data_IF_033265166372
#
_entry.id   IF_033265166372
#
_cell.length_a   1.000
_cell.length_b   1.000
_cell.length_c   1.000
_cell.angle_alpha   90.00
_cell.angle_beta   90.00
_cell.angle_gamma   90.00
#
_symmetry.space_group_name_H-M   'P 1'
#
loop_
_entity.id
_entity.type
_entity.pdbx_description
1 polymer ?
#
# COMPACT_ATOMS: atom_id res chain seq x y z
N UNK A 1 8.83 -17.70 -18.20
CA UNK A 1 9.36 -16.54 -17.04
C UNK A 1 8.18 -15.53 -16.97
N UNK A 2 8.50 -15.06 -15.87
CA UNK A 2 7.16 -13.68 -15.21
C UNK A 2 8.26 -12.92 -15.13
N UNK A 3 7.78 -11.87 -16.16
CA UNK A 3 8.35 -10.36 -15.89
C UNK A 3 7.62 -9.40 -14.79
N UNK A 4 8.36 -8.95 -13.63
CA UNK A 4 7.46 -8.15 -12.68
C UNK A 4 7.86 -6.75 -13.15
N UNK A 5 6.76 -6.07 -13.48
CA UNK A 5 7.04 -4.78 -14.04
C UNK A 5 6.84 -3.53 -12.83
N UNK A 6 8.35 -2.83 -12.97
CA UNK A 6 8.29 -1.97 -12.13
C UNK A 6 8.55 -0.68 -12.63
N UNK A 7 8.41 -0.26 -13.90
CA UNK A 7 8.30 1.16 -14.86
C UNK A 7 7.10 1.71 -14.18
N UNK A 8 6.51 1.43 -13.43
CA UNK A 8 5.29 2.35 -12.71
C UNK A 8 6.18 3.43 -11.54
N UNK A 9 7.29 2.94 -11.21
CA UNK A 9 8.41 3.80 -9.92
C UNK A 9 8.71 4.90 -10.25
N UNK A 10 8.03 6.17 -9.39
CA UNK A 10 8.57 7.38 -9.56
C UNK A 10 9.87 7.61 -9.29
N UNK A 11 10.02 7.96 -10.60
CA UNK A 11 11.63 8.55 -10.94
C UNK A 11 12.64 9.38 -10.32
N UNK A 12 11.86 9.84 -9.09
CA UNK A 12 12.49 10.89 -8.01
C UNK A 12 13.25 10.17 -6.64
N UNK A 13 13.08 8.96 -7.15
CA UNK A 13 13.95 8.45 -5.59
C UNK A 13 13.44 8.22 -4.55
N UNK A 14 12.42 8.74 -4.01
CA UNK A 14 11.20 8.89 -2.89
C UNK A 14 10.26 7.23 -2.82
N UNK A 15 11.15 5.99 -2.60
CA UNK A 15 10.32 4.93 -2.48
C UNK A 15 9.98 4.77 -0.98
N UNK A 16 9.00 5.50 -0.30
CA UNK A 16 8.03 5.45 0.86
C UNK A 16 6.80 5.55 0.26
N UNK A 17 6.18 5.21 -0.49
CA UNK A 17 4.65 4.56 -1.02
C UNK A 17 4.91 3.30 0.02
N UNK A 18 3.23 3.39 0.16
CA UNK A 18 2.82 1.76 0.38
C UNK A 18 2.88 1.19 -0.89
N UNK A 19 2.78 1.23 -1.94
CA UNK A 19 2.81 0.24 -3.23
C UNK A 19 4.20 -0.29 -3.35
N UNK A 20 5.46 0.57 -2.75
CA UNK A 20 7.00 0.37 -3.10
C UNK A 20 7.52 -0.40 -1.87
N UNK A 21 6.74 -0.39 -0.86
CA UNK A 21 6.84 -0.89 0.42
C UNK A 21 6.48 -2.69 -0.15
N UNK A 22 4.75 -2.88 -0.28
CA UNK A 22 4.40 -3.71 -0.94
C UNK A 22 5.16 -4.82 -1.42
N UNK A 23 5.98 -3.89 -2.67
CA UNK A 23 5.89 -4.75 -4.18
C UNK A 23 7.64 -5.22 -3.69
N UNK A 24 8.42 -4.67 -2.56
CA UNK A 24 9.49 -4.87 -2.33
C UNK A 24 9.57 -5.77 -0.83
N UNK A 25 8.67 -5.70 0.17
CA UNK A 25 8.18 -7.11 0.58
C UNK A 25 8.18 -8.15 -0.01
N UNK A 26 7.61 -7.91 -0.87
CA UNK A 26 7.01 -9.67 -2.18
C UNK A 26 8.00 -10.00 -2.57
N UNK A 27 9.21 -9.26 -3.67
CA UNK A 27 10.33 -9.54 -3.51
C UNK A 27 11.27 -10.43 -2.88
N UNK A 28 11.14 -9.42 -1.73
CA UNK A 28 12.35 -10.05 -0.62
C UNK A 28 11.81 -11.34 0.08
N UNK A 29 10.53 -11.58 -0.25
CA UNK A 29 9.77 -13.19 0.30
C UNK A 29 10.27 -13.96 -0.86
N UNK A 30 9.82 -13.64 -2.31
CA UNK A 30 10.45 -14.10 -3.44
C UNK A 30 11.63 -14.87 -3.26
N UNK A 31 12.38 -13.78 -2.71
CA UNK A 31 13.82 -14.53 -2.33
C UNK A 31 14.24 -15.49 -1.42
N UNK A 32 13.84 -15.60 -0.23
CA UNK A 32 13.83 -16.07 0.41
C UNK A 32 13.50 -17.19 0.63
N UNK A 33 11.94 -17.63 -0.17
CA UNK A 33 11.56 -18.59 -0.54
C UNK A 33 12.11 -19.46 -1.77
N UNK A 34 13.60 -19.09 -1.82
CA UNK A 34 14.74 -19.35 -3.44
C UNK A 34 13.77 -19.77 -4.74
N UNK A 35 12.62 -18.62 -5.35
CA UNK A 35 11.78 -18.27 -6.04
C UNK A 35 12.27 -17.56 -7.20
N UNK A 36 13.07 -17.00 -6.93
CA UNK A 36 13.35 -16.02 -8.04
C UNK A 36 14.02 -16.00 -9.19
N UNK A 37 14.34 -17.40 -9.17
CA UNK A 37 14.70 -17.66 -10.48
C UNK A 37 13.34 -17.74 -11.59
N UNK A 38 12.42 -17.52 -11.52
CA UNK A 38 11.32 -17.76 -12.26
C UNK A 38 11.11 -16.80 -12.49
N UNK A 39 11.16 -15.42 -12.13
CA UNK A 39 10.86 -14.31 -12.52
C UNK A 39 12.42 -12.76 -12.34
N UNK A 40 11.64 -11.71 -13.39
CA UNK A 40 12.64 -11.09 -13.95
C UNK A 40 11.99 -9.72 -13.44
N UNK A 41 12.98 -8.48 -13.21
CA UNK A 41 12.33 -7.48 -12.72
C UNK A 41 12.58 -6.68 -14.08
N UNK A 42 11.15 -6.07 -14.52
CA UNK A 42 11.38 -4.84 -15.60
C UNK A 42 11.10 -3.35 -15.16
N UNK A 43 12.08 -2.61 -15.20
CA UNK A 43 12.41 -1.00 -14.66
C UNK A 43 12.66 -0.41 -15.94
N UNK A 44 12.69 0.99 -15.38
CA UNK A 44 12.92 1.83 -16.45
C UNK A 44 14.49 1.96 -16.25
N UNK A 45 15.61 2.71 -16.95
CA UNK A 45 16.81 2.23 -17.11
C UNK A 45 17.48 3.41 -16.26
N UNK A 46 17.21 3.91 -15.43
CA UNK A 46 17.11 4.94 -14.27
C UNK A 46 17.66 4.19 -13.05
N UNK A 47 16.34 3.31 -12.83
CA UNK A 47 16.32 2.72 -12.00
C UNK A 47 17.09 1.56 -11.86
N UNK A 48 17.09 0.64 -13.12
CA UNK A 48 18.43 -0.66 -13.08
C UNK A 48 19.29 -0.84 -12.17
N UNK A 49 20.81 -0.13 -11.82
CA UNK A 49 21.59 -0.15 -10.88
C UNK A 49 20.89 0.24 -9.70
N UNK A 50 19.83 0.82 -9.05
CA UNK A 50 19.40 0.79 -7.95
C UNK A 50 18.96 -0.62 -7.28
N UNK A 51 17.41 -1.31 -8.25
CA UNK A 51 17.09 -2.54 -8.34
C UNK A 51 18.01 -3.55 -8.08
N UNK A 52 19.05 -3.27 -9.05
CA UNK A 52 20.11 -4.97 -9.03
C UNK A 52 21.13 -4.58 -7.71
N UNK A 53 21.52 -3.55 -7.11
CA UNK A 53 21.88 -3.61 -5.75
C UNK A 53 20.93 -3.82 -4.55
N UNK A 54 19.54 -3.07 -4.57
CA UNK A 54 19.00 -3.95 -3.69
C UNK A 54 18.17 -5.56 -3.68
N UNK A 55 18.41 -6.07 -5.03
CA UNK A 55 17.79 -7.59 -5.27
C UNK A 55 18.42 -8.19 -5.67
N UNK A 56 20.01 -8.33 -5.74
CA UNK A 56 21.01 -9.18 -6.16
C UNK A 56 20.90 -10.43 -6.45
N UNK A 57 19.82 -10.60 -6.16
CA UNK A 57 19.35 -12.26 -6.52
C UNK A 57 18.80 -12.55 -8.14
N UNK A 58 17.42 -11.39 -8.29
CA UNK A 58 16.99 -11.15 -9.11
C UNK A 58 17.77 -10.76 -10.55
N UNK A 59 17.54 -11.87 -11.44
CA UNK A 59 17.94 -10.73 -13.05
C UNK A 59 16.69 -9.18 -13.33
N UNK A 60 17.73 -8.05 -13.52
CA UNK A 60 16.65 -6.88 -13.63
C UNK A 60 17.49 -6.50 -15.19
N UNK A 61 16.19 -6.13 -15.55
CA UNK A 61 16.10 -5.12 -17.14
C UNK A 61 15.52 -4.05 -17.40
N UNK A 62 16.51 -3.00 -17.77
CA UNK A 62 16.15 -1.37 -17.87
C UNK A 62 15.42 -1.62 -19.65
N UNK A 63 14.21 -1.52 -19.45
CA UNK A 63 13.51 -1.16 -20.67
C UNK A 63 12.94 0.02 -20.87
N UNK A 64 13.51 1.46 -21.72
CA UNK A 64 12.72 2.19 -22.06
C UNK A 64 13.84 3.48 -21.84
N UNK A 65 13.78 4.87 -22.58
CA UNK A 65 14.57 5.78 -22.34
C UNK A 65 15.55 5.83 -23.56
N UNK A 66 16.73 5.77 -23.51
CA UNK A 66 17.83 5.88 -24.44
C UNK A 66 17.66 4.83 -25.69
N UNK A 67 17.80 3.59 -24.76
CA UNK A 67 17.40 2.32 -25.70
C UNK A 67 15.93 2.43 -26.58
N UNK A 68 14.61 2.28 -25.76
CA UNK A 68 14.08 3.20 -26.62
C UNK A 68 13.87 3.94 -28.31
N UNK A 69 14.60 4.92 -27.95
CA UNK A 69 14.81 5.79 -28.71
C UNK A 69 15.83 5.89 -29.59
N UNK A 70 16.52 4.74 -29.62
CA UNK A 70 17.76 3.85 -30.49
C UNK A 70 17.30 2.95 -31.23
N UNK A 71 16.45 2.28 -30.63
CA UNK A 71 15.44 1.59 -31.40
C UNK A 71 14.37 2.12 -32.17
N UNK A 72 13.57 3.05 -31.73
CA UNK A 72 12.76 4.10 -33.11
C UNK A 72 13.41 4.79 -33.81
N UNK A 73 15.36 5.13 -33.71
CA UNK A 73 15.44 5.62 -34.40
C UNK A 73 16.24 4.31 -35.61
N UNK A 74 16.68 3.58 -35.52
CA UNK A 74 17.19 2.56 -35.96
C UNK A 74 15.91 1.95 -37.16
N UNK A 75 14.62 1.78 -36.52
CA UNK A 75 12.98 1.02 -37.30
C UNK A 75 12.56 2.57 -37.45
N UNK A 76 12.89 3.90 -37.90
CA UNK A 76 12.71 4.97 -38.57
C UNK A 76 13.20 4.66 -39.77
N UNK A 77 14.62 3.85 -39.96
CA UNK A 77 15.44 4.11 -41.38
C UNK A 77 15.48 2.95 -41.95
N UNK A 78 14.76 1.51 -41.10
CA UNK A 78 14.85 0.40 -41.62
C UNK A 78 13.27 0.00 -42.29
N UNK A 79 12.64 0.71 -42.31
CA UNK A 79 11.33 0.53 -43.17
C UNK A 79 10.13 -0.24 -42.01
N UNK A 80 10.76 -0.96 -41.37
CA UNK A 80 9.80 -1.82 -40.56
C UNK A 80 8.65 -1.31 -40.09
N UNK A 81 7.43 -1.46 -40.48
CA UNK A 81 6.61 -1.12 -40.20
C UNK A 81 6.02 -2.07 -39.00
N UNK A 82 6.11 -2.80 -38.87
CA UNK A 82 6.05 -3.60 -38.00
C UNK A 82 6.34 -3.46 -36.58
N UNK A 83 6.99 -2.98 -35.99
CA UNK A 83 7.26 -2.00 -34.78
C UNK A 83 6.40 -1.17 -34.32
N UNK A 84 5.93 -0.29 -35.50
CA UNK A 84 5.07 0.59 -34.76
C UNK A 84 3.65 0.36 -34.42
N UNK A 85 3.31 -0.69 -34.49
CA UNK A 85 2.17 -1.02 -34.17
C UNK A 85 1.83 -2.42 -33.06
N UNK A 86 2.86 -2.92 -32.77
CA UNK A 86 2.96 -3.66 -31.78
C UNK A 86 4.37 -3.43 -30.38
N UNK A 87 4.57 -2.36 -29.88
CA UNK A 87 4.97 -2.01 -29.10
C UNK A 87 6.26 -2.66 -29.11
N UNK A 88 7.89 -1.55 -28.76
CA UNK A 88 9.02 -2.72 -28.60
C UNK A 88 9.02 -3.25 -26.90
N UNK A 89 8.27 -2.93 -26.34
CA UNK A 89 7.93 -3.75 -25.14
C UNK A 89 7.68 -5.14 -25.11
N UNK A 90 6.90 -5.41 -25.97
CA UNK A 90 6.12 -6.92 -26.21
C UNK A 90 7.50 -7.62 -27.07
N UNK A 91 8.26 -6.89 -28.26
CA UNK A 91 9.59 -7.47 -28.27
C UNK A 91 10.43 -8.10 -27.46
N UNK A 92 10.89 -7.15 -26.52
CA UNK A 92 11.64 -7.17 -25.55
C UNK A 92 11.80 -8.24 -24.78
N UNK A 93 10.61 -8.55 -24.42
CA UNK A 93 9.95 -9.35 -23.49
C UNK A 93 9.71 -10.56 -23.89
N UNK A 94 9.50 -11.04 -25.80
CA UNK A 94 10.11 -12.27 -26.36
C UNK A 94 11.79 -11.98 -26.56
N UNK A 95 12.53 -10.91 -26.50
CA UNK A 95 14.01 -11.27 -26.70
C UNK A 95 14.35 -12.10 -25.69
N UNK A 96 13.85 -11.19 -23.98
CA UNK A 96 14.08 -11.80 -23.14
C UNK A 96 13.80 -13.31 -22.16
N UNK A 97 13.10 -13.81 -23.32
CA UNK A 97 11.54 -15.15 -23.16
C UNK A 97 10.74 -14.46 -22.16
N UNK A 98 10.40 -13.71 -22.10
CA UNK A 98 9.21 -13.06 -20.95
C UNK A 98 7.86 -13.79 -21.40
N UNK A 99 7.15 -14.79 -21.08
CA UNK A 99 5.83 -15.01 -21.36
C UNK A 99 4.64 -14.55 -21.20
N UNK A 100 4.80 -14.01 -19.58
CA UNK A 100 3.96 -13.37 -18.63
C UNK A 100 4.43 -11.50 -17.70
N UNK A 101 3.55 -11.15 -18.13
CA UNK A 101 3.86 -9.94 -16.88
C UNK A 101 2.85 -9.50 -15.89
N UNK A 102 3.85 -9.45 -14.93
CA UNK A 102 2.89 -9.12 -13.68
C UNK A 102 3.09 -7.87 -13.20
N UNK A 103 1.81 -6.85 -13.11
CA UNK A 103 1.83 -5.82 -13.12
C UNK A 103 1.66 -5.60 -11.12
N UNK A 104 2.47 -5.13 -10.28
CA UNK A 104 2.51 -5.23 -8.91
C UNK A 104 1.38 -3.86 -8.87
N UNK A 105 1.38 -2.89 -9.74
CA UNK A 105 0.41 -2.18 -9.86
C UNK A 105 -0.33 -1.70 -10.86
N UNK A 106 -1.55 -2.03 -11.22
CA UNK A 106 -2.55 -2.30 -12.36
C UNK A 106 -2.89 -0.74 -12.20
N UNK A 107 -2.25 0.16 -13.52
CA UNK A 107 -2.78 1.10 -14.10
C UNK A 107 -3.04 1.56 -15.54
N UNK A 108 -3.89 2.42 -15.95
CA UNK A 108 -4.33 1.75 -17.65
C UNK A 108 -3.14 2.61 -18.40
N UNK A 109 -2.72 3.65 -18.36
CA UNK A 109 -1.56 4.01 -19.01
C UNK A 109 -0.05 2.92 -19.03
N UNK A 110 -0.10 2.05 -18.27
CA UNK A 110 1.19 0.76 -18.25
C UNK A 110 0.38 -0.46 -19.21
N UNK A 111 -0.61 -0.26 -19.84
CA UNK A 111 -1.12 -1.52 -20.53
C UNK A 111 -1.78 -0.96 -21.69
N UNK A 112 -2.06 -0.20 -22.24
CA UNK A 112 -2.73 0.58 -23.50
C UNK A 112 -2.24 -0.33 -24.79
N UNK A 113 -1.09 -0.56 -24.98
CA UNK A 113 0.12 -1.18 -25.61
C UNK A 113 0.61 -2.49 -25.51
N UNK A 114 -0.03 -2.94 -24.41
CA UNK A 114 1.04 -4.15 -24.75
C UNK A 114 0.25 -5.03 -25.30
N UNK A 115 0.64 -6.17 -25.75
CA UNK A 115 -0.37 -7.77 -26.53
C UNK A 115 -0.13 -8.48 -25.57
N UNK A 116 1.49 -8.97 -25.10
CA UNK A 116 1.61 -10.21 -24.13
C UNK A 116 0.88 -10.25 -22.58
N UNK A 117 0.43 -11.13 -22.49
CA UNK A 117 -0.62 -11.89 -21.67
C UNK A 117 -0.33 -11.00 -20.20
N UNK A 118 -1.00 -10.62 -19.68
CA UNK A 118 -0.45 -10.19 -17.94
C UNK A 118 -1.75 -10.21 -16.67
N UNK A 119 -0.95 -10.20 -15.61
CA UNK A 119 -1.84 -10.19 -14.92
C UNK A 119 -1.53 -8.72 -14.45
N UNK A 120 -2.19 -8.16 -13.10
CA UNK A 120 -2.40 -7.03 -12.84
C UNK A 120 -2.89 -6.97 -11.34
N UNK A 121 -2.46 -6.11 -10.25
CA UNK A 121 -2.36 -6.58 -8.99
C UNK A 121 -3.60 -4.69 -8.37
N UNK A 122 -4.58 -4.37 -8.78
CA UNK A 122 -5.50 -3.52 -7.93
C UNK A 122 -5.71 -3.25 -6.40
N UNK A 123 -4.94 -2.21 -6.17
CA UNK A 123 -4.70 -1.82 -4.83
C UNK A 123 -6.23 -1.13 -4.26
N UNK A 124 -6.40 -0.04 -5.39
CA UNK A 124 -7.99 0.50 -5.31
C UNK A 124 -8.16 1.18 -6.35
N UNK A 125 -9.70 1.86 -6.20
CA UNK A 125 -10.19 2.80 -7.67
C UNK A 125 -10.22 4.53 -6.60
N UNK A 126 -9.79 4.77 -6.19
CA UNK A 126 -9.88 6.23 -5.21
C UNK A 126 -9.09 6.70 -6.13
N UNK A 127 -8.13 7.05 -6.94
CA UNK A 127 -7.27 7.35 -7.78
C UNK A 127 -7.65 7.36 -9.34
N UNK A 128 -8.80 7.32 -9.56
CA UNK A 128 -8.94 7.83 -11.06
C UNK A 128 -8.73 9.33 -11.30
N UNK A 129 -7.52 9.30 -11.85
CA UNK A 129 -6.66 10.49 -12.13
C UNK A 129 -7.49 11.33 -13.27
N UNK A 130 -7.37 12.83 -13.27
CA UNK A 130 -8.32 13.56 -14.60
C UNK A 130 -7.65 12.86 -15.78
N UNK A 131 -6.54 12.31 -15.85
CA UNK A 131 -5.74 11.50 -17.00
C UNK A 131 -6.65 10.17 -17.61
N UNK A 132 -7.03 9.50 -16.28
CA UNK A 132 -7.42 8.23 -16.72
C UNK A 132 -9.09 8.30 -17.15
N UNK A 133 -9.77 7.82 -17.63
CA UNK A 133 -11.31 8.14 -17.83
C UNK A 133 -11.78 6.75 -17.42
N UNK A 134 -12.97 6.68 -16.83
CA UNK A 134 -13.80 5.19 -16.68
C UNK A 134 -13.31 4.19 -18.14
N UNK A 135 -13.82 4.48 -18.93
CA UNK A 135 -13.26 3.45 -20.41
C UNK A 135 -11.70 3.03 -20.47
N UNK A 136 -10.90 3.98 -19.83
CA UNK A 136 -9.49 3.16 -20.04
C UNK A 136 -9.51 2.22 -18.68
N UNK A 137 -9.94 2.73 -17.29
CA UNK A 137 -9.68 1.83 -16.29
C UNK A 137 -10.70 0.06 -16.92
N UNK A 138 -11.91 0.15 -17.72
CA UNK A 138 -12.81 -0.95 -18.10
C UNK A 138 -11.91 -1.89 -19.26
N UNK A 139 -10.87 -0.72 -19.75
CA UNK A 139 -10.40 -1.60 -21.25
C UNK A 139 -9.19 -2.64 -20.75
N UNK A 140 -8.67 -1.60 -19.63
CA UNK A 140 -7.35 -2.28 -19.02
C UNK A 140 -7.92 -3.62 -18.22
N UNK A 141 -8.88 -3.40 -17.25
CA UNK A 141 -9.78 -4.94 -16.44
C UNK A 141 -10.06 -5.89 -17.94
N UNK A 142 -10.68 -5.16 -18.69
CA UNK A 142 -10.98 -6.32 -20.00
C UNK A 142 -10.00 -7.02 -20.33
N UNK A 143 -8.83 -6.51 -20.81
CA UNK A 143 -7.54 -6.75 -21.02
C UNK A 143 -6.51 -7.48 -20.00
N UNK A 144 -6.83 -6.92 -18.92
CA UNK A 144 -5.90 -7.79 -17.86
C UNK A 144 -6.85 -9.80 -17.73
N UNK A 145 -5.96 -10.78 -18.11
CA UNK A 145 -5.87 -11.86 -17.83
C UNK A 145 -6.81 -12.18 -16.30
N UNK A 146 -5.57 -12.18 -15.44
CA UNK A 146 -6.60 -12.50 -14.25
C UNK A 146 -5.97 -10.82 -13.33
N UNK A 147 -6.96 -10.45 -12.89
CA UNK A 147 -7.26 -9.37 -11.80
C UNK A 147 -6.61 -10.36 -10.54
N UNK A 148 -5.48 -9.48 -9.37
CA UNK A 148 -5.17 -9.92 -8.18
C UNK A 148 -6.16 -7.95 -7.36
N UNK A 149 -6.77 -8.26 -6.38
CA UNK A 149 -6.98 -7.55 -5.28
C UNK A 149 -7.09 -7.54 -4.36
N UNK A 150 -6.56 -6.54 -3.59
CA UNK A 150 -5.80 -6.86 -2.02
C UNK A 150 -7.10 -7.05 -0.82
N UNK A 151 -8.48 -6.90 -1.24
CA UNK A 151 -9.56 -7.18 -0.47
C UNK A 151 -10.60 -7.05 -1.28
N UNK A 152 -11.65 -7.91 -0.82
CA UNK A 152 -12.94 -8.37 -1.33
C UNK A 152 -13.80 -7.04 -1.77
N UNK A 153 -13.50 -5.83 -0.94
CA UNK A 153 -14.37 -4.40 -1.09
C UNK A 153 -13.58 -3.92 -2.70
N UNK A 154 -12.46 -4.02 -2.48
CA UNK A 154 -11.80 -3.59 -4.14
C UNK A 154 -12.42 -4.25 -5.43
N UNK A 155 -12.15 -6.06 -4.78
CA UNK A 155 -12.97 -6.82 -5.80
C UNK A 155 -14.56 -6.18 -6.28
N UNK A 156 -15.38 -5.89 -5.12
CA UNK A 156 -16.14 -5.42 -5.58
C UNK A 156 -16.85 -4.67 -6.12
N UNK A 157 -16.09 -3.65 -5.89
CA UNK A 157 -15.83 -2.39 -6.47
C UNK A 157 -16.10 -2.57 -8.41
N UNK A 158 -14.87 -3.43 -8.75
CA UNK A 158 -14.38 -3.41 -10.01
C UNK A 158 -15.56 -3.98 -10.51
N UNK A 159 -16.31 -5.44 -10.12
CA UNK A 159 -16.98 -5.96 -10.28
C UNK A 159 -18.63 -4.99 -11.06
N UNK A 160 -19.01 -4.22 -9.65
CA UNK A 160 -20.23 -3.64 -10.10
C UNK A 160 -20.03 -2.04 -10.56
N UNK A 161 -18.86 -1.93 -11.08
CA UNK A 161 -18.35 -0.65 -11.48
C UNK A 161 -18.68 -0.88 -12.94
N UNK A 162 -17.32 -1.86 -13.21
CA UNK A 162 -16.95 -2.11 -15.22
C UNK A 162 -17.46 -3.26 -15.22
N UNK A 163 -18.72 -4.11 -14.92
CA UNK A 163 -19.04 -5.60 -15.17
C UNK A 163 -18.33 -6.44 -15.70
N UNK A 164 -16.87 -6.41 -14.90
CA UNK A 164 -15.83 -7.61 -14.71
C UNK A 164 -16.46 -8.71 -14.09
N UNK A 165 -16.63 -10.02 -14.86
CA UNK A 165 -16.49 -11.20 -14.19
C UNK A 165 -16.06 -11.74 -13.02
N UNK A 166 -16.90 -12.27 -12.01
CA UNK A 166 -16.10 -12.67 -10.34
C UNK A 166 -14.99 -13.67 -10.98
N UNK A 167 -15.19 -14.14 -11.86
CA UNK A 167 -14.27 -15.59 -11.83
C UNK A 167 -12.72 -14.85 -12.38
N UNK A 168 -12.58 -13.50 -12.79
CA UNK A 168 -11.49 -13.19 -13.39
C UNK A 168 -10.82 -12.05 -12.05
N UNK A 169 -11.12 -12.33 -11.30
CA UNK A 169 -10.81 -11.42 -9.64
C UNK A 169 -10.28 -12.45 -8.73
N UNK A 170 -9.13 -12.54 -8.03
CA UNK A 170 -8.54 -13.18 -7.17
C UNK A 170 -8.37 -12.19 -6.32
N UNK A 171 -8.88 -12.01 -4.68
CA UNK A 171 -8.15 -11.69 -3.73
C UNK A 171 -7.26 -12.20 -2.85
N UNK A 172 -5.98 -11.24 -3.12
CA UNK A 172 -4.77 -11.84 -2.30
C UNK A 172 -4.79 -10.61 -1.67
N UNK A 173 -4.59 -10.64 -0.48
CA UNK A 173 -4.18 -9.56 0.43
C UNK A 173 -2.80 -8.81 0.84
N UNK A 174 -2.74 -7.84 1.14
CA UNK A 174 -1.09 -7.31 0.85
C UNK A 174 -0.50 -8.27 1.87
N UNK A 175 0.78 -8.21 1.84
CA UNK A 175 1.92 -8.82 3.01
C UNK A 175 2.08 -7.39 4.23
N UNK A 176 2.05 -8.04 5.24
CA UNK A 176 2.89 -7.02 5.90
C UNK A 176 3.76 -7.81 6.69
N UNK A 177 5.34 -7.08 6.23
CA UNK A 177 6.62 -8.29 6.50
C UNK A 177 7.24 -7.36 7.67
N UNK A 178 6.81 -7.57 9.29
CA UNK A 178 7.98 -6.97 10.06
C UNK A 178 8.34 -7.86 10.04
N UNK A 179 10.16 -7.57 9.91
CA UNK A 179 11.24 -9.18 10.14
C UNK A 179 10.79 -8.90 11.33
N UNK A 180 11.02 -10.33 11.26
CA UNK A 180 11.36 -10.77 12.97
C UNK A 180 12.91 -10.30 13.55
N UNK A 181 13.53 -10.31 12.54
CA UNK A 181 15.31 -9.58 12.93
C UNK A 181 15.04 -8.28 13.48
N UNK A 182 15.02 -7.99 14.91
CA UNK A 182 15.56 -6.46 15.21
C UNK A 182 15.13 -5.88 14.64
N UNK A 183 13.63 -5.34 15.16
CA UNK A 183 12.65 -4.15 14.75
C UNK A 183 14.17 -2.99 15.14
N UNK A 184 14.38 -2.14 14.30
CA UNK A 184 15.33 -0.89 14.46
C UNK A 184 14.56 0.08 14.86
N UNK A 185 14.46 0.60 16.06
CA UNK A 185 13.81 1.78 16.73
C UNK A 185 14.36 2.87 16.60
N UNK A 186 14.14 4.48 16.33
CA UNK A 186 14.53 5.35 16.88
C UNK A 186 13.99 6.47 17.95
N UNK A 187 14.25 7.01 19.36
CA UNK A 187 13.14 7.62 19.96
C UNK A 187 13.04 9.29 19.40
N UNK A 188 12.01 9.50 19.14
CA UNK A 188 11.70 11.22 18.95
C UNK A 188 11.61 12.11 20.22
N UNK A 189 12.97 12.62 20.20
CA UNK A 189 13.32 13.49 21.45
C UNK A 189 11.95 14.00 21.99
N UNK A 190 11.03 14.63 21.05
CA UNK A 190 10.30 15.65 21.71
C UNK A 190 9.01 14.71 22.14
N UNK A 191 8.51 13.42 22.16
CA UNK A 191 8.12 12.44 22.74
C UNK A 191 8.38 12.31 23.93
N UNK A 192 9.69 12.15 24.55
CA UNK A 192 10.61 11.26 25.35
C UNK A 192 9.40 11.75 26.48
N UNK A 193 9.32 10.11 27.55
CA UNK A 193 8.63 10.14 28.59
C UNK A 193 7.15 10.82 27.89
N UNK A 194 6.50 10.88 27.05
CA UNK A 194 5.39 11.25 26.88
C UNK A 194 4.55 9.86 26.83
N UNK A 195 3.29 9.79 27.00
CA UNK A 195 2.31 8.57 26.59
C UNK A 195 1.31 9.69 25.08
N UNK A 196 0.69 8.82 24.67
CA UNK A 196 0.49 9.44 23.20
C UNK A 196 -0.61 8.08 22.36
N UNK A 197 -1.61 8.94 22.00
CA UNK A 197 -2.54 8.37 20.90
C UNK A 197 -1.61 8.76 19.86
N UNK A 198 -1.97 7.47 18.80
CA UNK A 198 -1.21 7.76 17.13
C UNK A 198 -1.93 7.19 16.19
N UNK A 199 -2.03 8.38 15.22
CA UNK A 199 -2.27 8.22 13.81
C UNK A 199 -0.70 8.12 13.05
N UNK A 200 -0.80 7.14 11.98
CA UNK A 200 0.29 7.34 11.06
C UNK A 200 -0.89 6.85 10.06
N UNK A 201 -0.85 7.99 9.17
CA UNK A 201 -1.18 7.97 7.78
C UNK A 201 -1.08 9.36 6.94
N UNK A 202 -1.20 9.22 5.48
CA UNK A 202 -1.45 10.80 4.53
C UNK A 202 -1.87 11.63 5.27
N UNK A 203 -1.80 12.95 4.91
CA UNK A 203 -2.66 14.12 5.71
C UNK A 203 -3.90 14.45 4.34
N UNK A 204 -4.49 13.34 3.87
CA UNK A 204 -5.65 13.56 3.04
C UNK A 204 -7.36 13.67 3.66
N UNK A 205 -7.82 14.22 3.01
CA UNK A 205 -9.33 14.25 3.56
C UNK A 205 -9.90 12.80 3.90
N UNK A 206 -9.97 11.63 2.93
CA UNK A 206 -10.86 10.40 3.50
C UNK A 206 -10.02 9.85 4.66
N UNK A 207 -8.53 10.45 5.51
CA UNK A 207 -8.19 9.90 6.81
C UNK A 207 -8.32 10.38 7.50
N UNK A 208 -9.77 11.45 7.53
CA UNK A 208 -10.24 11.96 8.62
C UNK A 208 -9.03 12.61 9.96
N UNK A 209 -7.79 12.62 9.45
CA UNK A 209 -7.53 13.15 10.62
C UNK A 209 -7.75 14.76 11.55
N UNK A 210 -7.92 15.55 10.55
CA UNK A 210 -9.20 16.62 11.25
C UNK A 210 -10.05 16.33 12.18
N UNK A 211 -11.03 15.32 11.95
CA UNK A 211 -12.15 14.16 13.20
C UNK A 211 -11.59 13.93 14.25
N UNK A 212 -10.21 13.39 14.20
CA UNK A 212 -9.66 13.14 15.02
C UNK A 212 -8.85 13.83 15.74
N UNK A 213 -8.53 14.88 15.57
CA UNK A 213 -8.72 16.23 16.36
C UNK A 213 -9.05 16.79 16.89
N UNK A 214 -10.51 16.64 16.46
CA UNK A 214 -11.47 17.29 17.04
C UNK A 214 -12.30 16.51 18.41
N UNK A 215 -11.82 15.25 18.01
CA UNK A 215 -12.65 13.71 19.21
C UNK A 215 -11.28 13.95 20.09
N UNK A 216 -10.17 14.43 19.93
CA UNK A 216 -9.32 14.88 20.67
C UNK A 216 -9.39 15.91 21.99
N UNK A 217 -9.30 17.27 20.93
CA UNK A 217 -9.93 18.54 21.79
C UNK A 217 -10.77 18.13 23.03
N UNK A 218 -12.18 17.60 22.24
CA UNK A 218 -13.31 17.13 23.40
C UNK A 218 -12.45 16.43 24.88
N UNK A 219 -11.46 15.51 24.92
CA UNK A 219 -11.02 14.79 25.70
C UNK A 219 -9.48 15.32 26.16
N UNK A 220 -9.12 16.38 25.70
CA UNK A 220 -7.54 16.82 26.58
C UNK A 220 -7.76 16.81 27.50
N UNK A 221 -8.53 17.65 28.03
CA UNK A 221 -8.60 17.82 29.61
C UNK A 221 -8.62 16.37 30.48
N UNK A 222 -8.72 15.07 30.06
CA UNK A 222 -9.85 14.52 30.65
C UNK A 222 -8.45 13.17 30.95
N UNK A 223 -7.88 13.70 29.99
CA UNK A 223 -6.91 12.13 29.51
C UNK A 223 -5.42 12.82 29.71
N UNK A 224 -4.15 11.59 29.98
CA UNK A 224 -3.02 11.86 29.71
C UNK A 224 -2.27 12.00 28.56
N UNK A 225 -2.47 11.38 27.82
CA UNK A 225 -1.58 11.16 26.54
C UNK A 225 -2.30 11.92 25.53
N UNK A 226 -0.95 12.35 24.80
CA UNK A 226 -0.55 13.41 23.79
C UNK A 226 -1.12 12.71 22.30
N UNK A 227 -1.56 13.90 21.71
CA UNK A 227 -2.02 13.19 20.15
C UNK A 227 -0.68 13.08 18.81
N UNK A 228 -0.45 12.19 18.63
CA UNK A 228 0.70 12.04 17.49
C UNK A 228 -0.27 11.40 16.48
N UNK A 229 0.49 12.53 15.33
CA UNK A 229 -0.28 12.71 13.74
C UNK A 229 0.73 12.28 12.93
N UNK A 230 1.40 10.93 12.14
CA UNK A 230 2.41 11.48 11.14
C UNK A 230 1.98 11.00 10.20
N UNK A 231 2.67 11.52 8.81
CA UNK A 231 2.38 11.22 7.27
C UNK A 231 3.39 11.79 6.15
N UNK A 232 3.58 10.76 5.55
CA UNK A 232 4.89 11.26 4.60
C UNK A 232 4.04 12.59 3.35
N UNK A 233 2.77 12.11 3.54
CA UNK A 233 2.15 12.88 2.09
C UNK A 233 1.23 13.62 2.32
N UNK A 234 0.82 14.84 1.61
CA UNK A 234 -0.69 15.49 1.94
C UNK A 234 -1.12 16.28 0.27
N UNK A 235 -2.04 16.37 0.58
CA UNK A 235 -2.91 17.27 -0.73
C UNK A 235 -3.94 18.11 -0.42
N UNK A 236 -3.64 19.00 -1.32
CA UNK A 236 -4.90 20.11 -1.23
C UNK A 236 -4.53 20.88 0.05
N UNK A 237 -3.40 20.83 0.95
CA UNK A 237 -3.16 21.91 2.24
C UNK A 237 -4.45 21.29 3.06
N UNK A 238 -4.45 19.97 3.35
CA UNK A 238 -5.11 19.42 4.27
C UNK A 238 -4.10 19.39 5.23
N UNK A 239 -3.24 19.53 5.01
CA UNK A 239 -2.11 19.27 6.67
C UNK A 239 -2.04 20.52 6.91
N UNK A 240 -1.84 21.96 6.52
CA UNK A 240 -2.15 23.40 6.72
C UNK A 240 -3.33 23.54 7.15
N UNK A 241 -4.52 22.78 7.16
CA UNK A 241 -5.83 23.09 7.70
C UNK A 241 -5.95 22.49 9.30
N UNK A 242 -4.88 21.46 9.15
CA UNK A 242 -5.27 20.45 10.30
C UNK A 242 -4.28 21.13 11.38
N UNK A 243 -3.06 21.76 10.80
CA UNK A 243 -2.63 22.92 11.51
C UNK A 243 -3.48 23.93 11.87
N UNK A 244 -3.44 24.97 11.01
CA UNK A 244 -4.86 26.13 11.95
C UNK A 244 -5.77 25.65 12.63
N UNK A 245 -6.60 24.93 12.55
CA UNK A 245 -7.81 24.01 13.33
C UNK A 245 -6.91 23.99 14.95
N UNK A 246 -5.50 23.21 15.33
CA UNK A 246 -4.41 22.85 15.91
C UNK A 246 -4.24 24.37 16.55
N UNK A 247 -4.11 25.29 16.00
CA UNK A 247 -3.57 26.35 16.54
C UNK A 247 -5.04 27.19 16.85
N UNK A 248 -5.89 27.58 16.44
CA UNK A 248 -6.88 28.11 16.60
C UNK A 248 -7.49 27.66 18.21
N UNK A 249 -7.64 26.34 18.24
CA UNK A 249 -7.98 25.61 19.31
C UNK A 249 -7.06 25.59 20.43
N UNK A 250 -5.58 26.48 20.25
CA UNK A 250 -4.62 26.47 22.07
C UNK A 250 -4.14 24.53 22.21
N UNK A 251 -3.85 23.79 21.29
CA UNK A 251 -3.65 22.68 21.05
C UNK A 251 -2.57 22.23 21.30
N UNK A 252 -1.12 22.99 20.70
CA UNK A 252 0.02 22.96 20.62
C UNK A 252 0.95 22.02 21.11
N UNK A 253 0.28 22.28 22.37
CA UNK A 253 1.60 21.80 23.15
C UNK A 253 0.96 20.05 23.47
N UNK A 254 -0.07 19.93 22.89
CA UNK A 254 -0.58 18.09 23.03
C UNK A 254 -0.79 17.56 22.35
N UNK A 255 -0.75 18.19 20.93
CA UNK A 255 -0.98 17.51 19.46
C UNK A 255 0.60 18.06 18.47
N UNK A 256 1.10 16.40 18.61
CA UNK A 256 2.07 16.97 18.02
C UNK A 256 2.22 16.51 16.02
N UNK A 257 2.44 16.90 15.56
CA UNK A 257 2.22 16.94 13.97
C UNK A 257 3.48 16.39 13.22
N UNK A 258 3.86 15.21 12.60
CA UNK A 258 5.13 15.29 11.62
C UNK A 258 4.45 14.77 10.41
N UNK A 259 5.75 15.53 9.23
CA UNK A 259 5.22 14.82 7.84
C UNK A 259 6.35 13.96 7.66
N UNK A 260 7.20 14.05 7.96
CA UNK A 260 8.45 13.20 7.51
C UNK A 260 8.95 12.07 8.83
N UNK A 261 8.93 11.19 8.89
CA UNK A 261 9.27 10.59 9.83
C UNK A 261 9.92 9.27 8.88
N UNK A 262 11.40 8.47 9.61
CA UNK A 262 11.73 7.66 8.77
C UNK A 262 11.02 5.99 9.52
N UNK A 263 11.30 4.69 9.19
CA UNK A 263 11.37 3.41 9.09
C UNK A 263 11.58 3.11 11.21
N UNK A 264 12.49 3.77 11.45
CA UNK A 264 13.21 3.58 12.55
C UNK A 264 11.88 4.09 13.53
N UNK A 265 12.07 5.35 13.79
CA UNK A 265 11.02 6.51 14.26
C UNK A 265 9.43 6.33 13.98
N UNK A 266 9.04 5.60 12.67
CA UNK A 266 7.90 5.11 12.67
C UNK A 266 7.68 3.53 13.57
N UNK A 267 8.55 2.74 13.67
CA UNK A 267 8.39 1.94 14.61
C UNK A 267 8.50 1.83 16.06
N UNK A 268 9.32 3.22 16.38
CA UNK A 268 9.21 3.53 17.88
C UNK A 268 8.19 4.23 17.93
N UNK A 269 6.99 4.62 17.17
CA UNK A 269 5.77 5.30 17.72
C UNK A 269 4.89 4.10 17.84
N UNK A 270 4.96 3.02 17.23
CA UNK A 270 3.77 2.01 16.82
C UNK A 270 4.33 1.17 18.15
N UNK A 271 5.57 1.16 18.64
CA UNK A 271 5.98 0.18 20.45
C UNK A 271 5.56 1.34 21.45
N UNK A 272 5.21 2.63 21.09
CA UNK A 272 5.25 3.57 22.39
C UNK A 272 3.84 3.73 22.68
N UNK A 273 3.06 4.28 21.60
CA UNK A 273 1.93 4.30 21.63
C UNK A 273 0.66 3.81 22.72
N UNK A 274 0.11 4.47 23.02
CA UNK A 274 -1.24 3.59 24.00
C UNK A 274 -2.70 3.19 23.24
N UNK A 275 -2.35 4.17 22.20
CA UNK A 275 -3.71 3.66 21.26
C UNK A 275 -3.59 4.23 19.82
N UNK A 276 -3.67 3.14 18.86
CA UNK A 276 -3.10 3.46 17.82
C UNK A 276 -4.89 3.64 17.15
N UNK A 277 -5.16 4.85 16.28
CA UNK A 277 -6.38 5.00 15.80
C UNK A 277 -6.46 5.58 14.58
N UNK A 278 -7.44 5.20 13.36
CA UNK A 278 -7.41 5.39 11.81
C UNK A 278 -9.12 5.59 11.78
N UNK A 279 -9.52 6.84 11.51
CA UNK A 279 -10.71 7.19 11.68
C UNK A 279 -10.79 7.02 9.48
N UNK A 280 -10.64 6.43 9.06
CA UNK A 280 -10.16 6.95 7.29
C UNK A 280 -11.96 6.56 6.81
N UNK A 281 -12.30 7.55 6.35
CA UNK A 281 -13.53 7.06 5.17
C UNK A 281 -13.48 5.95 4.31
N UNK A 282 -11.85 5.86 3.77
CA UNK A 282 -12.14 4.73 2.35
C UNK A 282 -10.70 4.09 2.49
N UNK A 283 -10.70 2.92 2.18
CA UNK A 283 -9.14 2.47 2.53
C UNK A 283 -9.01 0.87 1.61
N UNK A 284 -8.42 0.71 0.35
CA UNK A 284 -8.31 -0.31 -0.21
C UNK A 284 -8.19 -1.49 0.55
N UNK A 285 -7.35 -1.36 1.94
CA UNK A 285 -6.91 -2.55 2.67
C UNK A 285 -6.39 -1.93 3.90
N UNK A 286 -5.65 -1.08 4.35
CA UNK A 286 -5.40 -0.54 5.73
C UNK A 286 -4.28 -1.34 6.35
N UNK A 287 -3.12 -1.05 5.96
CA UNK A 287 -1.89 -1.18 6.37
C UNK A 287 -1.50 -1.19 8.35
N UNK A 288 -1.55 0.10 8.05
CA UNK A 288 -1.35 0.60 9.57
C UNK A 288 -2.14 0.16 10.55
N UNK A 289 -3.56 0.07 10.94
CA UNK A 289 -3.96 -0.59 12.14
C UNK A 289 -3.42 -2.46 12.62
N UNK A 290 -3.15 -2.53 11.10
CA UNK A 290 -2.55 -3.75 11.04
C UNK A 290 -1.15 -4.03 11.67
N UNK A 291 -0.05 -2.94 11.35
CA UNK A 291 1.33 -2.49 11.73
C UNK A 291 1.01 -2.54 12.79
N UNK A 292 0.05 -1.61 13.54
CA UNK A 292 -0.05 -1.51 15.35
C UNK A 292 -0.37 -2.37 15.99
N UNK A 293 -1.61 -3.31 15.53
CA UNK A 293 -1.69 -4.42 16.23
C UNK A 293 -0.52 -5.39 15.90
N UNK A 294 0.33 -5.50 15.36
CA UNK A 294 1.61 -6.30 15.18
C UNK A 294 2.75 -6.41 16.45
N UNK A 295 2.71 -4.74 16.49
CA UNK A 295 3.40 -4.32 17.88
C UNK A 295 2.37 -3.95 19.09
N UNK A 296 1.33 -5.38 19.30
CA UNK A 296 0.36 -5.19 20.31
C UNK A 296 -0.24 -4.34 21.15
N UNK A 297 -0.54 -3.22 20.10
CA UNK A 297 -1.18 -2.26 20.49
C UNK A 297 -2.56 -2.22 20.12
N UNK A 298 -3.64 -1.65 20.93
CA UNK A 298 -4.96 -1.65 20.80
C UNK A 298 -5.07 -0.47 20.10
N UNK A 299 -6.38 -0.99 18.92
CA UNK A 299 -6.72 0.12 18.00
C UNK A 299 -7.77 0.48 17.43
N UNK A 300 -8.10 1.29 17.54
CA UNK A 300 -9.34 2.05 17.42
C UNK A 300 -9.72 2.08 15.52
N UNK A 301 -10.47 1.77 14.50
CA UNK A 301 -10.58 2.04 13.47
C UNK A 301 -11.95 2.51 13.00
N UNK A 302 -12.33 2.84 11.89
CA UNK A 302 -13.41 2.81 11.16
C UNK A 302 -13.96 1.58 10.43
N UNK A 303 -15.11 1.34 10.64
CA UNK A 303 -15.89 0.19 9.79
C UNK A 303 -15.88 0.34 8.51
N UNK A 304 -14.79 1.05 7.94
CA UNK A 304 -15.22 1.84 6.08
C UNK A 304 -14.67 1.08 5.36
N UNK A 305 -15.32 0.74 4.36
CA UNK A 305 -14.70 0.03 3.13
C UNK A 305 -13.86 -1.42 3.57
N UNK A 306 -12.48 -1.36 3.21
CA UNK A 306 -11.94 -2.63 3.52
C UNK A 306 -11.76 -2.88 5.42
N UNK A 307 -11.60 -1.94 6.08
CA UNK A 307 -11.24 -2.30 7.05
C UNK A 307 -11.21 -3.24 8.07
N UNK A 308 -12.51 -2.98 8.37
CA UNK A 308 -13.15 -4.58 8.93
C UNK A 308 -12.67 -5.84 8.20
N UNK A 309 -12.68 -5.81 6.87
CA UNK A 309 -12.15 -7.25 6.94
C UNK A 309 -10.70 -7.32 6.54
N UNK A 310 -10.01 -6.42 6.48
CA UNK A 310 -8.37 -6.13 6.80
C UNK A 310 -7.67 -6.66 8.33
N UNK A 311 -8.36 -6.18 9.09
CA UNK A 311 -8.40 -5.99 10.60
C UNK A 311 -9.20 -7.28 10.75
N UNK A 312 -9.86 -8.07 10.34
CA UNK A 312 -10.69 -9.46 10.56
C UNK A 312 -11.83 -8.96 11.22
N UNK A 313 -12.47 -7.91 11.99
CA UNK A 313 -13.40 -7.53 13.01
C UNK A 313 -12.86 -7.90 14.27
N UNK A 314 -11.23 -8.37 14.76
CA UNK A 314 -11.06 -8.10 15.90
C UNK A 314 -10.46 -6.76 16.82
N UNK A 315 -10.38 -5.48 15.72
CA UNK A 315 -10.00 -4.82 16.59
C UNK A 315 -11.16 -3.80 17.17
N UNK A 316 -11.44 -2.30 17.81
CA UNK A 316 -12.62 -1.34 18.10
C UNK A 316 -12.69 -0.64 16.87
N UNK A 317 -14.14 -0.81 17.02
CA UNK A 317 -14.93 0.16 15.54
C UNK A 317 -15.57 1.14 16.15
N UNK A 318 -15.60 2.08 15.17
CA UNK A 318 -16.12 2.90 15.22
C UNK A 318 -17.62 3.11 13.85
N UNK A 319 -18.45 3.48 14.18
CA UNK A 319 -19.76 3.36 12.84
C UNK A 319 -19.29 4.01 12.15
N UNK A 320 -19.52 5.67 12.34
CA UNK A 320 -19.62 6.70 11.40
C UNK A 320 -18.22 7.58 11.52
N UNK A 321 -17.43 7.77 10.62
CA UNK A 321 -15.86 7.58 10.47
C UNK A 321 -15.82 9.20 10.81
N UNK A 322 -16.61 10.15 10.31
CA UNK A 322 -17.31 11.73 11.01
C UNK A 322 -17.46 12.35 12.06
N UNK A 323 -17.75 10.71 12.96
CA UNK A 323 -18.40 11.51 14.25
C UNK A 323 -17.13 11.26 15.41
N UNK A 324 -16.70 13.21 15.61
CA UNK A 324 -15.96 13.19 16.23
C UNK A 324 -16.33 12.66 18.11
N UNK A 325 -17.60 12.61 18.25
CA UNK A 325 -18.03 12.63 19.41
C UNK A 325 -18.13 10.65 19.81
N UNK A 326 -18.79 9.85 18.65
CA UNK A 326 -18.30 8.68 18.84
C UNK A 326 -16.76 8.14 18.67
N UNK A 327 -15.67 9.00 18.28
CA UNK A 327 -14.48 8.60 18.41
C UNK A 327 -13.46 8.93 20.13
N UNK A 328 -14.22 9.98 20.38
CA UNK A 328 -14.04 10.08 21.59
C UNK A 328 -14.51 9.34 22.97
N UNK A 329 -15.32 9.07 22.68
CA UNK A 329 -16.35 8.02 23.41
C UNK A 329 -15.21 6.79 23.58
N UNK A 330 -14.93 6.38 22.47
CA UNK A 330 -14.26 4.81 21.94
C UNK A 330 -13.39 5.27 22.52
N UNK A 331 -12.17 6.16 22.82
CA UNK A 331 -10.70 6.65 22.74
C UNK A 331 -10.92 6.21 24.21
N UNK A 332 -11.96 7.35 25.32
CA UNK A 332 -12.03 7.13 26.77
C UNK A 332 -12.44 5.82 26.91
N UNK A 333 -13.46 5.23 26.54
CA UNK A 333 -13.43 3.92 26.54
C UNK A 333 -12.58 2.48 27.07
N UNK A 334 -11.75 2.83 25.90
CA UNK A 334 -10.46 2.37 25.45
C UNK A 334 -9.46 2.45 26.12
N UNK A 335 -9.13 3.43 27.02
CA UNK A 335 -8.20 3.99 28.17
C UNK A 335 -8.88 3.29 29.22
N UNK A 336 -9.64 3.64 29.69
CA UNK A 336 -10.48 3.34 30.78
C UNK A 336 -10.65 1.58 31.16
N UNK A 337 -10.24 0.90 29.86
CA UNK A 337 -10.56 -0.82 30.26
C UNK A 337 -9.91 -1.29 28.39
N UNK A 338 -8.84 -1.26 29.11
CA UNK A 338 -7.20 -1.32 28.27
C UNK A 338 -7.56 -3.08 27.35
N UNK A 339 -7.65 -3.59 26.26
CA UNK A 339 -7.19 -4.81 25.77
C UNK A 339 -6.02 -5.79 26.68
N UNK A 340 -6.62 -6.87 27.54
CA UNK A 340 -6.02 -7.54 27.87
C UNK A 340 -4.98 -8.39 26.83
N UNK A 341 -3.55 -8.24 27.87
CA UNK A 341 -2.50 -8.82 26.78
C UNK A 341 -2.51 -10.41 26.03
N UNK A 342 -3.44 -11.14 26.47
CA UNK A 342 -4.20 -12.12 25.76
C UNK A 342 -4.85 -11.53 24.61
N UNK A 343 -5.86 -11.25 24.65
CA UNK A 343 -6.58 -10.42 23.45
C UNK A 343 -5.93 -9.69 22.77
N UNK A 344 -4.39 -8.86 22.87
CA UNK A 344 -3.76 -8.15 22.27
C UNK A 344 -2.95 -9.32 21.18
N UNK A 345 -2.45 -10.31 22.24
CA UNK A 345 -1.52 -11.44 21.37
C UNK A 345 -1.93 -12.32 20.34
N UNK A 346 -3.51 -13.06 20.92
CA UNK A 346 -4.34 -13.25 19.49
C UNK A 346 -4.59 -12.56 18.59
N UNK A 347 -4.84 -10.94 18.69
CA UNK A 347 -4.79 -10.20 17.45
C UNK A 347 -3.45 -10.01 16.48
N UNK A 348 -2.69 -10.31 17.28
CA UNK A 348 -1.33 -10.61 16.72
C UNK A 348 -1.36 -12.22 15.69
N UNK A 349 -1.28 -12.98 16.73
CA UNK A 349 -1.48 -14.28 15.80
C UNK A 349 -2.43 -14.43 14.79
N UNK A 350 -3.40 -13.72 14.50
CA UNK A 350 -4.39 -13.55 13.75
C UNK A 350 -2.92 -13.44 12.65
N UNK A 351 -3.35 -11.56 12.46
CA UNK A 351 -2.75 -10.92 11.36
C UNK A 351 -0.97 -11.51 10.94
N UNK A 352 -0.29 -12.02 11.87
CA UNK A 352 0.76 -12.64 11.84
C UNK A 352 0.70 -13.73 10.24
N UNK A 353 -0.23 -14.79 10.92
CA UNK A 353 -0.83 -16.10 10.10
C UNK A 353 -1.07 -15.58 8.51
N UNK A 354 -2.23 -14.65 8.88
CA UNK A 354 -3.01 -14.08 7.46
C UNK A 354 -2.34 -12.98 6.67
N UNK A 355 -1.62 -12.11 7.12
CA UNK A 355 -0.79 -11.82 6.18
C UNK A 355 1.22 -11.78 6.20
N UNK A 356 1.11 -13.10 6.75
CA UNK A 356 2.44 -13.35 6.55
C UNK A 356 3.48 -13.24 4.94
N UNK A 357 4.37 -12.91 4.78
CA UNK A 357 4.85 -12.69 3.14
C UNK A 357 4.79 -14.25 2.50
N UNK A 358 5.49 -15.36 3.30
CA UNK A 358 5.22 -16.71 3.00
C UNK A 358 4.05 -17.11 2.58
N UNK A 359 2.83 -16.80 2.58
CA UNK A 359 1.62 -17.43 2.57
C UNK A 359 1.32 -16.48 1.18
N UNK A 360 1.41 -15.18 1.29
CA UNK A 360 0.76 -14.67 0.41
C UNK A 360 2.30 -14.69 -0.83
N UNK A 361 3.36 -14.73 -1.16
CA UNK A 361 4.29 -15.18 -2.32
C UNK A 361 3.23 -16.92 -2.52
N UNK A 362 3.26 -17.78 -1.69
CA UNK A 362 2.39 -18.84 -2.17
C UNK A 362 1.19 -18.74 -3.06
N UNK A 363 0.57 -17.38 -2.66
CA UNK A 363 -0.80 -17.39 -3.34
C UNK A 363 -0.75 -16.96 -4.83
N UNK A 364 0.01 -15.76 -4.79
CA UNK A 364 0.87 -15.60 -6.07
C UNK A 364 1.16 -16.33 -6.97
N UNK A 365 2.01 -17.37 -6.46
CA UNK A 365 2.50 -17.88 -7.36
C UNK A 365 1.63 -19.19 -7.92
N UNK A 366 0.42 -19.61 -7.02
CA UNK A 366 -0.19 -20.40 -7.54
C UNK A 366 -1.33 -19.38 -8.47
N UNK A 367 -1.53 -17.93 -8.56
CA UNK A 367 -2.13 -17.48 -9.58
C UNK A 367 -1.21 -17.50 -10.93
N UNK A 368 -0.18 -17.64 -10.75
CA UNK A 368 0.95 -17.86 -11.87
C UNK A 368 1.05 -18.93 -12.43
N UNK A 369 0.80 -20.30 -11.63
CA UNK A 369 1.12 -21.00 -12.23
C UNK A 369 -0.37 -21.60 -12.87
N UNK A 370 -1.59 -21.15 -12.36
CA UNK A 370 -3.04 -21.68 -13.00
C UNK A 370 -2.63 -21.28 -14.02
N UNK A 371 -2.22 -20.16 -14.54
CA UNK A 371 -2.19 -19.68 -16.11
C UNK A 371 -1.63 -20.02 -16.96
N UNK A 372 -0.46 -21.38 -16.77
CA UNK A 372 0.16 -22.36 -17.30
C UNK A 372 -1.11 -23.16 -17.83
N UNK A 373 -1.71 -23.47 -16.77
CA UNK A 373 -2.87 -24.66 -17.59
C UNK A 373 -4.05 -24.10 -17.99
N UNK A 374 -4.47 -22.70 -18.65
CA UNK A 374 -5.15 -21.88 -19.32
C UNK A 374 -5.06 -21.73 -20.94
N UNK A 375 -3.05 -22.20 -21.40
CA UNK A 375 -2.62 -22.69 -22.55
C UNK A 375 -3.31 -23.71 -22.97
#
# INVERSE_FOLDING_TARGET
MIGIDFTWINLNGNLTGSLDVFTFDLLDCIAEQKQQENFVIITHPIMENMLRKRFPMFRVYGVGGRSLRLFSSVTKKSGIKFIKKHGIYDFFLKFYGIEQIWFPVLVPHNVSNIKTDFIGTCHDLMTISEIDNEANYKFMFERTKLIVTISSFVKNQIINRYDISPSKIIVIPNSIYISNKNILTEEIASLKAKKFLLDCNAYINRKNTLVLIKAFERIADYILEDLVLCGGYQINGYFDTCKEYIQKHNLENRVHMFLEIDEKQKNWLFQNCSIFITPSENEGFGRTPIEAALFLKPVISSKATSLEEATCGMVHYIENPRDDEELAKAIIMLLENPDSPERLYEIKKCFTQKYCAERIVREYLKVFHKLEWLQ
#
